data_IF_542434352807
#
_entry.id   IF_542434352807
#
_cell.length_a   1.000
_cell.length_b   1.000
_cell.length_c   1.000
_cell.angle_alpha   90.00
_cell.angle_beta   90.00
_cell.angle_gamma   90.00
#
_symmetry.space_group_name_H-M   'P 1'
#
loop_
_entity.id
_entity.type
_entity.pdbx_description
1 polymer ?
#
# COMPACT_ATOMS: atom_id res chain seq x y z
N UNK A 1 15.10 15.73 31.89
CA UNK A 1 16.10 14.66 31.01
C UNK A 1 15.44 13.76 30.49
N UNK A 2 15.41 13.22 29.05
CA UNK A 2 14.14 12.29 28.78
C UNK A 2 14.70 11.19 28.25
N UNK A 3 14.84 10.32 28.92
CA UNK A 3 15.10 8.56 28.84
C UNK A 3 14.64 7.45 27.78
N UNK A 4 15.60 7.43 26.99
CA UNK A 4 14.62 6.42 25.91
C UNK A 4 15.43 5.22 26.39
N UNK A 5 14.47 3.62 26.21
CA UNK A 5 15.02 2.55 26.03
C UNK A 5 14.41 2.09 24.97
N UNK A 6 15.53 0.92 24.42
CA UNK A 6 15.95 0.33 23.31
C UNK A 6 14.82 -0.86 23.37
N UNK A 7 13.61 -0.86 22.27
CA UNK A 7 12.87 -2.36 21.88
C UNK A 7 13.06 -2.43 20.33
N UNK A 8 12.51 -4.22 20.69
CA UNK A 8 12.78 -4.64 19.42
C UNK A 8 10.94 -4.54 18.53
N UNK A 9 11.16 -4.03 17.03
CA UNK A 9 9.71 -3.87 16.67
C UNK A 9 10.07 -4.37 15.22
N UNK A 10 8.96 -5.04 15.07
CA UNK A 10 8.90 -5.37 13.53
C UNK A 10 8.38 -4.30 11.99
N UNK A 11 9.22 -3.85 11.54
CA UNK A 11 8.67 -3.13 10.33
C UNK A 11 8.53 -3.70 9.17
N UNK A 12 8.34 -3.15 8.12
CA UNK A 12 7.84 -3.42 6.70
C UNK A 12 9.07 -3.52 6.17
N UNK A 13 9.82 -4.48 5.70
CA UNK A 13 11.17 -4.02 5.12
C UNK A 13 10.75 -4.60 3.77
N UNK A 14 9.54 -4.43 2.99
CA UNK A 14 8.80 -5.00 1.80
C UNK A 14 7.91 -4.98 1.08
N UNK A 15 7.43 -4.47 0.39
CA UNK A 15 6.01 -4.51 -0.44
C UNK A 15 5.79 -5.04 -2.21
N UNK A 16 5.38 -6.15 -2.08
CA UNK A 16 5.41 -6.71 -3.69
C UNK A 16 3.99 -6.12 -4.24
N UNK A 17 4.48 -5.72 -5.59
CA UNK A 17 2.87 -5.24 -6.35
C UNK A 17 2.38 -6.16 -6.46
N UNK A 18 0.67 -6.44 -5.96
CA UNK A 18 -0.06 -7.99 -6.20
C UNK A 18 0.02 -8.20 -8.32
N UNK A 19 0.19 -6.86 -8.27
CA UNK A 19 -0.12 -6.44 -9.89
C UNK A 19 1.42 -7.09 -11.22
N UNK A 20 2.03 -6.62 -10.85
CA UNK A 20 3.19 -6.44 -11.66
C UNK A 20 4.43 -7.53 -10.78
N UNK A 21 4.25 -7.75 -9.79
CA UNK A 21 5.42 -8.43 -9.04
C UNK A 21 6.55 -7.54 -8.77
N UNK A 22 6.37 -6.42 -8.73
CA UNK A 22 7.81 -5.32 -8.39
C UNK A 22 7.83 -4.95 -7.15
N UNK A 23 9.23 -5.57 -6.57
CA UNK A 23 9.06 -5.83 -5.33
C UNK A 23 9.99 -4.18 -4.81
N UNK A 24 9.06 -3.54 -3.86
CA UNK A 24 9.53 -1.84 -3.60
C UNK A 24 9.95 -2.14 -1.94
N UNK A 25 11.11 -1.49 -2.05
CA UNK A 25 11.89 -1.25 -0.67
C UNK A 25 12.03 -0.07 -0.55
N UNK A 26 11.93 0.44 1.39
CA UNK A 26 11.68 1.71 2.03
C UNK A 26 13.37 2.46 1.38
N UNK A 27 14.43 2.02 1.48
CA UNK A 27 15.45 2.32 1.15
C UNK A 27 15.95 2.58 -0.30
N UNK A 28 15.14 2.00 -1.44
CA UNK A 28 15.52 2.07 -3.23
C UNK A 28 14.21 3.32 -3.21
N UNK A 29 14.73 4.14 -3.18
CA UNK A 29 13.93 5.16 -3.88
C UNK A 29 13.87 5.13 -5.10
N UNK A 30 13.74 4.74 -6.13
CA UNK A 30 13.57 4.10 -7.82
C UNK A 30 12.30 3.02 -7.31
N UNK A 31 12.32 2.16 -6.03
CA UNK A 31 11.17 1.26 -6.59
C UNK A 31 9.39 2.09 -6.49
N UNK A 32 9.67 3.05 -6.18
CA UNK A 32 8.19 3.48 -5.69
C UNK A 32 7.16 3.54 -4.42
N UNK A 33 8.34 3.02 -3.58
CA UNK A 33 7.96 2.60 -2.26
C UNK A 33 6.98 3.63 -1.74
N UNK A 34 7.22 4.95 -2.10
CA UNK A 34 6.40 5.43 -0.70
C UNK A 34 5.18 6.48 -1.97
N UNK A 35 4.85 5.85 -2.82
CA UNK A 35 3.69 6.46 -3.78
C UNK A 35 3.16 4.94 -3.85
N UNK A 36 3.33 3.46 -3.44
CA UNK A 36 2.59 2.75 -3.22
C UNK A 36 1.09 2.95 -2.53
N UNK A 37 -0.41 2.02 -2.76
CA UNK A 37 -0.96 1.94 -2.52
C UNK A 37 -1.18 0.88 -1.60
N UNK A 38 -0.93 0.20 -0.28
CA UNK A 38 -1.99 -0.60 0.35
C UNK A 38 -3.72 -0.47 0.86
N UNK A 39 -4.59 -1.31 0.12
CA UNK A 39 -5.93 -1.45 0.66
C UNK A 39 -5.79 -2.77 1.72
N UNK A 40 -6.43 -2.75 2.61
CA UNK A 40 -7.14 -3.53 3.63
C UNK A 40 -8.38 -3.65 4.50
N UNK A 41 -9.59 -4.27 4.05
CA UNK A 41 -10.67 -4.24 4.83
C UNK A 41 -10.85 -5.31 5.19
N UNK A 42 -12.18 -5.39 6.24
CA UNK A 42 -13.21 -7.07 6.02
C UNK A 42 -14.82 -7.03 5.97
N UNK A 43 -15.10 -7.68 4.56
CA UNK A 43 -16.51 -7.15 4.30
C UNK A 43 -17.50 -7.49 5.58
N UNK A 44 -18.53 -6.29 6.13
CA UNK A 44 -19.56 -6.70 6.47
C UNK A 44 -20.73 -7.68 6.17
N UNK A 45 -21.77 -7.77 6.47
CA UNK A 45 -22.66 -8.97 6.28
C UNK A 45 -23.48 -8.11 4.86
N UNK A 46 -23.34 -9.14 4.25
CA UNK A 46 -23.86 -8.81 2.70
C UNK A 46 -22.94 -8.53 1.63
N UNK A 47 -21.83 -8.36 2.08
CA UNK A 47 -20.22 -7.57 1.33
C UNK A 47 -20.45 -8.92 -0.11
N UNK A 48 -20.40 -7.99 -1.29
CA UNK A 48 -20.11 -8.80 -2.71
C UNK A 48 -18.56 -9.05 -2.74
N UNK A 49 -18.27 -9.29 -1.75
CA UNK A 49 -16.81 -9.96 -1.97
C UNK A 49 -16.83 -11.17 -0.73
N UNK A 50 -18.00 -11.62 0.32
CA UNK A 50 -17.94 -12.37 0.82
C UNK A 50 -18.02 -12.17 2.27
N UNK A 51 -19.13 -12.32 3.31
CA UNK A 51 -19.14 -11.86 4.64
C UNK A 51 -17.87 -12.47 5.50
N UNK A 52 -17.80 -11.26 6.01
CA UNK A 52 -16.48 -11.55 6.84
C UNK A 52 -14.79 -11.76 6.23
N UNK A 53 -14.81 -11.61 5.06
CA UNK A 53 -13.68 -11.72 3.98
C UNK A 53 -12.98 -10.69 4.12
N UNK A 54 -11.50 -10.95 4.44
CA UNK A 54 -10.59 -9.85 4.05
C UNK A 54 -10.16 -9.69 2.58
N UNK A 55 -10.35 -8.33 2.60
CA UNK A 55 -10.00 -8.07 0.88
C UNK A 55 -9.10 -6.97 1.35
N UNK A 56 -7.52 -7.27 0.92
CA UNK A 56 -6.34 -6.69 0.52
C UNK A 56 -5.55 -6.89 -1.21
N UNK A 57 -4.72 -5.84 -1.16
CA UNK A 57 -4.32 -5.45 -2.94
C UNK A 57 -2.91 -4.39 -2.04
N UNK A 58 -1.87 -4.50 -2.33
CA UNK A 58 -0.88 -3.94 -3.05
C UNK A 58 0.03 -3.45 -4.06
N UNK A 59 -0.39 -1.96 -4.47
CA UNK A 59 -0.14 -1.61 -5.64
C UNK A 59 1.15 -0.89 -6.11
N UNK A 60 1.82 -1.26 -7.15
CA UNK A 60 2.51 0.27 -7.11
C UNK A 60 2.18 1.62 -8.01
N UNK A 61 2.79 2.72 -7.79
CA UNK A 61 2.59 3.74 -8.51
C UNK A 61 2.08 3.80 -9.66
N UNK A 62 2.99 2.99 -10.49
CA UNK A 62 2.35 2.62 -11.83
C UNK A 62 0.87 2.05 -12.39
N UNK A 63 0.91 0.41 -11.28
CA UNK A 63 0.11 -0.12 -11.20
C UNK A 63 -1.63 0.64 -10.70
N UNK A 64 -1.26 1.23 -9.89
CA UNK A 64 -2.16 2.42 -9.17
C UNK A 64 -2.83 3.14 -10.63
N UNK A 65 -1.85 3.95 -11.24
CA UNK A 65 -2.10 5.14 -12.20
C UNK A 65 -2.95 4.19 -13.64
N UNK A 66 -2.42 3.08 -13.46
CA UNK A 66 -2.65 2.20 -14.76
C UNK A 66 -4.19 1.33 -14.35
N UNK A 67 -4.55 1.01 -13.42
CA UNK A 67 -5.70 0.24 -13.01
C UNK A 67 -7.09 1.97 -12.23
N UNK A 68 -6.76 2.78 -11.49
CA UNK A 68 -7.42 3.23 -11.43
C UNK A 68 -7.63 4.51 -12.54
N UNK A 69 -7.09 4.85 -13.30
CA UNK A 69 -7.26 5.56 -14.84
C UNK A 69 -7.97 6.40 -14.23
N UNK A 70 -8.99 6.89 -14.93
CA UNK A 70 -9.94 8.03 -14.95
C UNK A 70 -10.06 8.59 -13.74
N UNK A 71 -10.50 7.37 -12.50
CA UNK A 71 -11.26 7.80 -11.57
C UNK A 71 -10.19 8.59 -10.58
N UNK A 72 -8.68 8.35 -11.12
CA UNK A 72 -7.50 9.55 -10.28
C UNK A 72 -8.19 10.97 -10.10
N UNK A 73 -8.21 11.49 -9.18
CA UNK A 73 -8.29 13.13 -8.96
C UNK A 73 -6.83 14.04 -8.52
N UNK A 74 -5.99 14.37 -9.80
CA UNK A 74 -5.00 14.83 -9.95
C UNK A 74 -4.97 16.34 -9.78
N UNK A 75 -4.33 17.32 -8.12
CA UNK A 75 -4.61 18.62 -8.26
C UNK A 75 -2.82 18.97 -8.53
N UNK A 76 -2.34 19.44 -9.88
CA UNK A 76 -1.02 20.16 -9.91
C UNK A 76 -0.89 21.09 -8.59
N UNK A 77 0.05 21.04 -7.78
CA UNK A 77 0.78 22.22 -7.17
C UNK A 77 1.46 23.22 -8.41
N UNK A 78 0.82 24.55 -7.44
CA UNK A 78 0.87 26.01 -8.17
C UNK A 78 2.36 27.09 -8.00
#
# INVERSE_FOLDING_TARGET
MLEYQDRVIQEVAACTCDRCQKRMMPDDYDSGWHERVSLSFRGGFGSIFGDGNEVSVDLCQQCVKDTLGAWLRITPQS
#
